data_IF_714584903717
#
_entry.id   IF_714584903717
#
_cell.length_a   1.000
_cell.length_b   1.000
_cell.length_c   1.000
_cell.angle_alpha   90.00
_cell.angle_beta   90.00
_cell.angle_gamma   90.00
#
_symmetry.space_group_name_H-M   'P 1'
#
loop_
_entity.id
_entity.type
_entity.pdbx_description
1 polymer ?
#
# COMPACT_ATOMS: atom_id res chain seq x y z
N UNK A 1 9.61 11.29 -16.52
CA UNK A 1 10.31 10.50 -15.76
C UNK A 1 9.07 9.10 -16.85
N UNK A 2 10.04 8.51 -18.08
CA UNK A 2 9.54 7.66 -18.60
C UNK A 2 8.76 6.38 -17.96
N UNK A 3 7.79 5.78 -19.19
CA UNK A 3 7.36 4.58 -18.82
C UNK A 3 7.74 3.29 -18.07
N UNK A 4 9.14 3.87 -18.28
CA UNK A 4 10.17 2.11 -18.03
C UNK A 4 9.97 2.23 -17.25
N UNK A 5 9.67 3.01 -15.87
CA UNK A 5 10.01 2.33 -14.60
C UNK A 5 9.23 1.70 -13.81
N UNK A 6 7.50 1.75 -14.16
CA UNK A 6 6.66 1.36 -14.29
C UNK A 6 6.02 -0.52 -14.20
N UNK A 7 7.41 -0.62 -14.45
CA UNK A 7 7.35 -2.62 -15.37
C UNK A 7 7.87 -3.42 -14.47
N UNK A 8 8.98 -3.42 -12.91
CA UNK A 8 9.26 -4.27 -12.11
C UNK A 8 8.48 -4.78 -10.77
N UNK A 9 6.86 -4.35 -10.97
CA UNK A 9 6.09 -5.12 -9.91
C UNK A 9 6.25 -7.05 -10.46
N UNK A 10 6.62 -7.80 -9.67
CA UNK A 10 6.12 -8.89 -9.62
C UNK A 10 4.70 -9.78 -9.45
N UNK A 11 4.39 -10.59 -9.48
CA UNK A 11 2.98 -10.79 -9.79
C UNK A 11 2.45 -11.02 -8.24
N UNK A 12 3.26 -11.16 -7.21
CA UNK A 12 3.06 -11.54 -5.74
C UNK A 12 2.81 -10.35 -5.56
N UNK A 13 4.30 -9.01 -5.48
CA UNK A 13 4.13 -8.22 -5.08
C UNK A 13 2.90 -6.67 -5.01
N UNK A 14 2.13 -7.31 -6.60
CA UNK A 14 0.56 -6.66 -7.18
C UNK A 14 -0.31 -7.22 -6.23
N UNK A 15 -0.38 -8.48 -6.43
CA UNK A 15 -1.35 -9.07 -5.71
C UNK A 15 -1.18 -8.55 -4.14
N UNK A 16 -0.32 -8.42 -2.94
CA UNK A 16 0.05 -7.89 -2.28
C UNK A 16 -0.51 -6.77 -1.62
N UNK A 17 -0.14 -5.73 -2.83
CA UNK A 17 -0.75 -4.41 -2.81
C UNK A 17 -1.79 -4.05 -2.74
N UNK A 18 -2.98 -4.76 -3.84
CA UNK A 18 -3.98 -4.99 -3.95
C UNK A 18 -4.47 -5.40 -2.60
N UNK A 19 -4.16 -6.26 -1.99
CA UNK A 19 -4.60 -6.66 -0.67
C UNK A 19 -4.41 -5.47 0.45
N UNK A 20 -3.11 -4.84 0.50
CA UNK A 20 -3.00 -3.94 1.14
C UNK A 20 -4.04 -2.85 1.70
N UNK A 21 -4.61 -2.60 0.05
CA UNK A 21 -5.24 -1.43 -0.40
C UNK A 21 -6.80 -1.77 0.32
N UNK A 22 -7.27 -2.91 0.29
CA UNK A 22 -8.27 -3.41 0.27
C UNK A 22 -8.76 -3.34 1.91
N UNK A 23 -7.56 -4.03 2.88
CA UNK A 23 -7.85 -3.95 3.88
C UNK A 23 -7.44 -2.53 5.00
N UNK A 24 -6.71 -1.74 4.43
CA UNK A 24 -7.05 -0.42 4.50
C UNK A 24 -7.84 0.32 4.10
N UNK A 25 -8.62 0.15 3.19
CA UNK A 25 -10.08 0.47 3.10
C UNK A 25 -11.13 -0.06 3.78
N UNK A 26 -11.23 -1.27 4.13
CA UNK A 26 -11.87 -2.03 5.00
C UNK A 26 -12.02 -1.52 6.11
N UNK A 27 -10.84 -0.66 7.00
CA UNK A 27 -10.39 -0.60 8.09
C UNK A 27 -10.97 0.98 8.39
N UNK A 28 -10.75 1.63 7.06
CA UNK A 28 -11.11 3.28 7.07
C UNK A 28 -12.70 3.15 6.83
N UNK A 29 -13.36 2.51 6.74
CA UNK A 29 -14.83 2.28 6.38
C UNK A 29 -14.90 3.25 4.64
N UNK A 30 -13.71 3.34 4.07
CA UNK A 30 -13.61 4.47 2.94
C UNK A 30 -13.62 3.47 1.21
N UNK A 31 -14.03 3.86 0.52
CA UNK A 31 -14.11 3.43 -1.04
C UNK A 31 -12.55 2.84 -1.06
N UNK A 32 -12.14 1.50 -1.73
CA UNK A 32 -11.09 0.82 -1.88
C UNK A 32 -9.83 1.79 -3.28
N UNK A 33 -11.51 2.46 -4.28
CA UNK A 33 -10.71 3.94 -4.76
C UNK A 33 -9.71 4.56 -4.40
N UNK A 34 -11.09 5.41 -3.28
CA UNK A 34 -10.19 6.18 -2.94
C UNK A 34 -8.78 5.92 -1.88
N UNK A 35 -8.80 4.72 -0.84
CA UNK A 35 -7.79 4.49 -0.81
C UNK A 35 -6.70 3.80 -1.97
N UNK A 36 -6.61 3.18 -2.74
CA UNK A 36 -5.92 3.04 -4.03
C UNK A 36 -5.37 4.49 -5.04
N UNK A 37 -5.97 5.87 -4.40
CA UNK A 37 -5.57 6.72 -5.43
C UNK A 37 -4.85 7.80 -4.35
N UNK A 38 -4.80 7.58 -2.86
CA UNK A 38 -4.39 8.48 -1.95
C UNK A 38 -2.63 7.46 -1.72
N UNK A 39 -3.07 6.08 -1.87
CA UNK A 39 -1.59 5.95 -2.03
C UNK A 39 -0.76 5.68 -3.08
N UNK A 40 -1.38 5.59 -4.19
CA UNK A 40 -0.42 5.88 -5.38
C UNK A 40 0.03 7.41 -5.28
N UNK A 41 -0.84 8.11 -5.26
CA UNK A 41 -0.52 10.07 -5.56
C UNK A 41 0.55 10.19 -4.23
N UNK A 42 0.86 9.21 -3.16
CA UNK A 42 1.64 9.87 -2.31
C UNK A 42 2.66 8.91 -2.41
N UNK A 43 2.74 7.98 -3.03
CA UNK A 43 4.09 6.97 -3.32
C UNK A 43 4.10 5.71 -2.58
N UNK A 44 2.79 5.63 -1.59
CA UNK A 44 3.14 4.72 -0.84
C UNK A 44 3.19 2.88 -1.14
N UNK A 45 2.34 2.88 -2.20
CA UNK A 45 2.59 1.45 -2.93
C UNK A 45 3.80 0.82 -3.45
N UNK A 46 4.48 2.22 -3.88
CA UNK A 46 6.04 2.01 -4.36
C UNK A 46 7.10 1.97 -3.49
N UNK A 47 7.15 3.18 -2.61
CA UNK A 47 8.52 3.91 -1.55
C UNK A 47 8.07 2.79 -0.29
N UNK A 48 7.19 2.40 0.06
CA UNK A 48 6.87 1.96 1.21
C UNK A 48 5.90 -0.38 0.69
N UNK A 49 5.29 -0.06 0.40
CA UNK A 49 4.62 -1.82 0.34
C UNK A 49 5.17 -2.55 -0.59
N UNK A 50 6.02 -2.14 -1.47
CA UNK A 50 6.18 -3.01 -2.93
C UNK A 50 7.98 -3.13 -2.22
N UNK A 51 8.36 -1.59 -1.97
CA UNK A 51 9.63 -1.59 -1.51
C UNK A 51 10.03 -2.62 -0.42
N UNK A 52 9.37 -2.41 0.83
CA UNK A 52 9.16 -3.47 2.12
C UNK A 52 8.74 -4.77 1.84
N UNK A 53 8.57 -5.52 0.68
CA UNK A 53 7.39 -6.55 0.76
C UNK A 53 7.70 -7.85 1.06
N UNK A 54 9.13 -8.04 1.12
CA UNK A 54 10.14 -9.17 1.79
C UNK A 54 9.48 -9.41 2.97
N UNK A 55 9.86 -8.27 3.94
CA UNK A 55 8.98 -7.88 4.99
C UNK A 55 7.73 -7.96 5.50
N UNK A 56 7.32 -7.37 4.85
CA UNK A 56 6.13 -6.63 5.00
C UNK A 56 4.92 -8.09 5.03
N UNK A 57 4.94 -8.69 3.92
CA UNK A 57 4.46 -9.88 3.22
C UNK A 57 4.59 -11.31 4.32
N UNK A 58 5.15 -11.63 5.22
CA UNK A 58 5.43 -11.98 6.73
C UNK A 58 4.75 -11.96 8.15
N UNK A 59 4.34 -10.90 7.64
CA UNK A 59 3.39 -10.21 8.78
C UNK A 59 1.97 -10.10 9.19
N UNK A 60 1.34 -10.07 10.38
CA UNK A 60 0.30 -10.50 10.26
C UNK A 60 -0.80 -9.12 9.67
N UNK A 61 -2.10 -9.65 9.07
CA UNK A 61 -3.04 -8.41 8.47
C UNK A 61 -3.22 -7.35 9.73
N UNK A 62 -3.41 -7.23 10.79
CA UNK A 62 -3.65 -6.67 11.86
C UNK A 62 -2.49 -5.61 11.80
N UNK A 63 -1.02 -5.91 11.60
CA UNK A 63 -0.11 -5.46 12.20
C UNK A 63 0.16 -4.56 10.81
N UNK A 64 -0.02 -5.10 9.73
CA UNK A 64 0.23 -4.50 8.17
C UNK A 64 -0.60 -3.52 8.21
N UNK A 65 -2.09 -3.27 8.04
CA UNK A 65 -3.06 -2.32 8.76
C UNK A 65 -2.71 -1.64 9.09
N UNK A 66 -2.73 -1.36 10.62
CA UNK A 66 -2.21 -0.62 11.72
C UNK A 66 -1.29 0.51 11.04
N UNK A 67 0.19 -0.72 11.01
CA UNK A 67 1.08 0.30 10.46
C UNK A 67 1.65 1.11 9.23
N UNK A 68 0.40 0.40 8.03
CA UNK A 68 0.38 1.34 6.99
C UNK A 68 -0.60 2.45 7.35
N UNK A 69 -1.71 2.47 8.00
CA UNK A 69 -2.30 3.57 8.53
C UNK A 69 -2.12 4.51 9.48
N UNK A 70 -0.92 4.29 10.37
CA UNK A 70 -0.40 5.35 11.03
C UNK A 70 1.08 5.64 9.99
N UNK A 71 1.74 5.19 8.93
CA UNK A 71 2.52 5.89 8.04
C UNK A 71 1.65 6.65 7.32
N UNK A 72 0.59 6.81 7.16
CA UNK A 72 -0.64 7.38 6.15
C UNK A 72 -0.95 8.72 6.86
N UNK A 73 -0.95 8.24 8.03
CA UNK A 73 -1.31 9.59 9.55
C UNK A 73 -0.34 10.34 9.63
N UNK A 74 1.12 10.06 9.85
CA UNK A 74 2.29 10.65 10.07
C UNK A 74 2.87 11.23 8.73
N UNK A 75 2.33 10.91 7.74
CA UNK A 75 2.73 11.56 6.31
C UNK A 75 1.79 12.78 6.20
N UNK A 76 0.27 12.95 6.75
CA UNK A 76 -0.62 13.90 6.49
C UNK A 76 -1.24 13.48 5.45
N UNK A 77 -1.39 11.93 5.12
CA UNK A 77 -2.53 11.51 3.99
C UNK A 77 -3.47 11.43 4.34
N UNK A 78 -4.18 11.35 5.45
CA UNK A 78 -5.43 10.91 6.09
C UNK A 78 -5.53 12.12 7.14
#
# INVERSE_FOLDING_TARGET
MSDAEYNNMTPRQMEFAVFCVMCVAEELQKPATEIYDLMMQNRVLQDYIVEFYDVLHTQSREYIVEDIINLMKENQIL
#
